data_IF_740926734798
#
_entry.id   IF_740926734798
#
_cell.length_a   1.000
_cell.length_b   1.000
_cell.length_c   1.000
_cell.angle_alpha   90.00
_cell.angle_beta   90.00
_cell.angle_gamma   90.00
#
_symmetry.space_group_name_H-M   'P 1'
#
loop_
_entity.id
_entity.type
_entity.pdbx_description
1 polymer ?
#
# COMPACT_ATOMS: atom_id res chain seq x y z
N UNK A 1 19.84 3.72 11.99
CA UNK A 1 18.16 3.04 11.47
C UNK A 1 17.82 4.53 10.76
N UNK A 2 17.35 4.66 9.44
CA UNK A 2 17.33 5.70 8.55
C UNK A 2 15.51 5.74 9.31
N UNK A 3 15.69 7.26 9.21
CA UNK A 3 14.24 7.56 9.12
C UNK A 3 13.81 8.20 8.16
N UNK A 4 12.74 8.14 7.44
CA UNK A 4 12.00 8.64 5.92
C UNK A 4 10.51 9.16 6.36
N UNK A 5 10.65 10.24 5.67
CA UNK A 5 9.54 11.01 6.15
C UNK A 5 8.88 10.52 4.71
N UNK A 6 7.91 10.26 4.63
CA UNK A 6 6.48 9.73 3.50
C UNK A 6 5.60 10.82 3.32
N UNK A 7 5.62 11.17 2.13
CA UNK A 7 4.81 12.31 2.05
C UNK A 7 3.94 11.61 0.52
N UNK A 8 2.56 11.44 0.59
CA UNK A 8 2.11 10.47 -0.05
C UNK A 8 0.55 11.09 -0.17
N UNK A 9 0.00 11.48 -1.14
CA UNK A 9 -1.46 11.60 -1.63
C UNK A 9 -1.89 10.01 -2.04
N UNK A 10 -2.86 9.81 -1.72
CA UNK A 10 -4.42 8.81 -2.27
C UNK A 10 -5.73 9.26 -2.65
N UNK A 11 -6.03 8.85 -4.10
CA UNK A 11 -7.10 9.05 -4.68
C UNK A 11 -7.92 7.66 -5.35
N UNK A 12 -9.36 7.90 -5.82
CA UNK A 12 -9.96 6.80 -6.30
C UNK A 12 -9.67 6.91 -7.57
N UNK A 13 -9.98 5.72 -8.33
CA UNK A 13 -9.73 5.50 -9.59
C UNK A 13 -11.25 5.64 -10.42
N UNK A 14 -11.35 7.04 -11.75
CA UNK A 14 -12.73 7.04 -12.45
C UNK A 14 -12.65 6.38 -13.55
N UNK A 15 -11.92 5.02 -13.34
CA UNK A 15 -11.85 4.08 -14.58
C UNK A 15 -11.17 2.78 -14.08
N UNK A 16 -11.66 1.46 -14.45
CA UNK A 16 -10.96 0.21 -13.50
C UNK A 16 -9.76 0.54 -14.11
N UNK A 17 -8.59 0.01 -13.03
CA UNK A 17 -7.52 -0.51 -13.02
C UNK A 17 -6.72 -0.86 -14.29
N UNK A 18 -7.48 -2.28 -14.05
CA UNK A 18 -7.27 -2.92 -15.36
C UNK A 18 -6.95 -2.52 -16.68
N UNK A 19 -8.19 -1.41 -17.28
CA UNK A 19 -7.60 -0.72 -18.43
C UNK A 19 -6.63 0.41 -18.10
N UNK A 20 -6.28 1.08 -17.21
CA UNK A 20 -5.33 1.54 -17.08
C UNK A 20 -4.03 1.08 -16.93
N UNK A 21 -4.04 -0.29 -15.99
CA UNK A 21 -2.83 -1.30 -16.58
C UNK A 21 -2.33 -1.33 -17.96
N UNK A 22 -3.57 -1.95 -18.84
CA UNK A 22 -3.33 -2.45 -19.80
C UNK A 22 -2.77 -1.38 -20.85
N UNK A 23 -3.18 0.04 -20.79
CA UNK A 23 -2.84 1.08 -21.28
C UNK A 23 -1.20 1.43 -21.30
N UNK A 24 -1.04 1.42 -19.80
CA UNK A 24 0.41 1.49 -19.38
C UNK A 24 1.39 0.61 -19.62
N UNK A 25 0.77 -0.87 -20.11
CA UNK A 25 1.56 -1.86 -20.66
C UNK A 25 2.05 -1.56 -22.03
N UNK A 26 0.68 -1.08 -22.89
CA UNK A 26 1.13 -0.65 -24.45
C UNK A 26 1.65 0.32 -24.84
N UNK A 27 1.92 1.43 -23.64
CA UNK A 27 2.85 2.02 -23.96
C UNK A 27 4.07 2.28 -22.93
N UNK A 28 4.54 1.60 -22.68
CA UNK A 28 5.94 0.99 -21.79
C UNK A 28 5.87 1.99 -20.76
N UNK A 29 5.18 2.61 -20.22
CA UNK A 29 5.15 3.08 -18.43
C UNK A 29 4.75 2.01 -17.24
N UNK A 30 4.64 0.86 -17.63
CA UNK A 30 4.14 0.36 -16.64
C UNK A 30 5.71 -0.17 -16.57
N UNK A 31 5.34 -0.23 -14.62
CA UNK A 31 7.47 -0.45 -14.17
C UNK A 31 7.28 -2.08 -13.90
N UNK A 32 6.49 -2.34 -13.09
CA UNK A 32 6.37 -3.51 -12.02
C UNK A 32 4.86 -3.64 -11.15
N UNK A 33 4.78 -5.21 -10.80
CA UNK A 33 3.57 -5.62 -10.46
C UNK A 33 3.68 -6.95 -9.58
N UNK A 34 3.05 -6.69 -8.55
CA UNK A 34 3.26 -8.00 -7.50
C UNK A 34 2.38 -7.58 -6.48
N UNK A 35 2.11 -9.22 -5.43
CA UNK A 35 1.45 -9.11 -4.67
C UNK A 35 2.15 -8.50 -2.94
N UNK A 36 1.08 -7.73 -2.37
CA UNK A 36 1.62 -7.44 -1.09
C UNK A 36 0.47 -7.70 0.08
N UNK A 37 0.72 -8.67 1.39
CA UNK A 37 -0.09 -9.01 1.98
C UNK A 37 0.74 -8.63 3.52
N UNK A 38 -0.18 -8.07 3.98
CA UNK A 38 0.27 -6.60 5.25
C UNK A 38 -0.80 -7.12 6.15
N UNK A 39 -0.56 -7.05 7.80
CA UNK A 39 -0.94 -6.85 9.08
C UNK A 39 -0.79 -6.10 9.59
N UNK A 40 -1.95 -6.01 10.63
CA UNK A 40 -1.21 -4.79 11.91
C UNK A 40 -1.72 -4.98 13.46
N UNK A 41 -0.32 -4.59 14.50
CA UNK A 41 0.07 -5.06 15.71
C UNK A 41 -1.73 -4.13 16.12
N UNK A 42 -2.44 -4.73 17.09
CA UNK A 42 -3.20 -3.70 17.85
C UNK A 42 -2.89 -2.95 18.87
N UNK A 43 -3.80 -2.14 19.25
CA UNK A 43 -3.48 -1.14 20.18
C UNK A 43 -1.62 -0.75 20.59
N UNK A 44 -1.34 -0.04 19.20
CA UNK A 44 0.09 0.36 19.39
C UNK A 44 0.12 1.66 19.77
N UNK A 45 -1.02 2.13 20.59
CA UNK A 45 -0.93 3.74 20.62
C UNK A 45 -0.89 4.57 19.48
N UNK A 46 -0.08 5.76 19.68
CA UNK A 46 0.55 6.49 18.64
C UNK A 46 0.93 5.58 17.41
N UNK A 47 1.94 4.80 17.74
CA UNK A 47 2.50 3.87 16.62
C UNK A 47 1.27 3.35 15.82
N UNK A 48 1.19 2.91 14.33
CA UNK A 48 0.85 1.52 13.56
C UNK A 48 2.43 0.87 13.40
N UNK A 49 1.92 -0.66 13.63
CA UNK A 49 3.30 -1.75 13.33
C UNK A 49 2.55 -2.74 12.59
N UNK A 50 2.99 -2.59 11.21
CA UNK A 50 2.90 -3.06 10.07
C UNK A 50 4.03 -4.13 9.75
N UNK A 51 3.39 -5.57 9.81
CA UNK A 51 3.99 -6.95 9.37
C UNK A 51 3.72 -6.66 7.38
N UNK A 52 4.95 -6.71 6.62
CA UNK A 52 4.44 -6.91 5.67
C UNK A 52 5.02 -8.44 4.63
N UNK A 53 4.79 -8.95 3.90
CA UNK A 53 5.31 -9.84 2.87
C UNK A 53 4.91 -9.39 1.42
N UNK A 54 5.77 -9.24 0.45
CA UNK A 54 6.01 -8.96 -0.83
C UNK A 54 6.24 -9.88 -1.48
N UNK A 55 5.34 -10.22 -2.62
CA UNK A 55 5.17 -11.48 -3.57
C UNK A 55 5.51 -11.02 -4.64
N UNK A 56 6.95 -10.81 -5.52
CA UNK A 56 7.18 -10.65 -6.94
C UNK A 56 6.62 -12.12 -7.69
N UNK A 57 6.57 -11.83 -8.68
CA UNK A 57 6.37 -12.69 -9.93
C UNK A 57 7.37 -13.59 -10.25
N UNK A 58 7.59 -14.58 -10.96
CA UNK A 58 8.39 -15.74 -11.72
C UNK A 58 9.19 -16.61 -10.30
N UNK A 59 10.42 -16.33 -10.47
CA UNK A 59 11.56 -16.49 -9.52
C UNK A 59 11.96 -16.06 -8.48
N UNK A 60 11.71 -14.76 -8.04
CA UNK A 60 12.11 -13.93 -7.03
C UNK A 60 11.68 -14.16 -5.71
N UNK A 61 12.38 -14.03 -4.73
CA UNK A 61 11.58 -14.67 -3.91
C UNK A 61 10.88 -13.29 -2.51
N UNK A 62 10.27 -13.64 -1.81
CA UNK A 62 9.79 -13.08 -1.29
C UNK A 62 10.40 -12.10 -0.61
N UNK A 63 10.15 -11.09 0.16
CA UNK A 63 10.64 -10.05 0.67
C UNK A 63 9.80 -9.87 1.89
N UNK A 64 10.28 -9.70 3.04
CA UNK A 64 9.67 -9.31 4.38
C UNK A 64 10.12 -8.19 5.32
N UNK A 65 9.02 -7.37 5.62
CA UNK A 65 9.49 -6.14 6.35
C UNK A 65 8.55 -5.88 7.85
N UNK A 66 8.84 -5.22 8.65
CA UNK A 66 8.44 -4.82 9.53
C UNK A 66 8.47 -3.03 9.66
N UNK A 67 7.16 -2.16 9.60
CA UNK A 67 7.57 -0.81 9.35
C UNK A 67 6.64 -0.46 11.00
N UNK A 68 7.25 0.65 11.30
CA UNK A 68 6.47 1.35 12.46
C UNK A 68 5.99 2.57 11.73
N UNK A 69 5.14 3.44 11.80
CA UNK A 69 4.51 4.41 11.21
C UNK A 69 4.09 5.25 12.32
N UNK A 70 4.07 6.96 12.70
CA UNK A 70 3.55 7.67 13.71
C UNK A 70 2.29 7.87 13.01
N UNK A 71 1.16 7.94 13.73
CA UNK A 71 0.17 8.53 13.49
C UNK A 71 0.31 10.02 13.78
N UNK A 72 1.00 11.13 12.71
CA UNK A 72 0.63 12.09 12.81
C UNK A 72 -0.72 12.75 12.13
N UNK A 73 -0.20 14.40 12.37
CA UNK A 73 -1.40 14.81 11.51
C UNK A 73 -0.83 15.56 10.23
N UNK A 74 -1.69 15.61 9.12
CA UNK A 74 -0.69 16.38 7.92
C UNK A 74 -0.75 15.01 7.18
N UNK A 75 -0.34 15.25 5.81
CA UNK A 75 0.38 14.34 5.01
C UNK A 75 1.48 13.43 5.11
N UNK A 76 2.34 14.13 5.92
CA UNK A 76 4.25 13.40 5.81
C UNK A 76 3.84 12.81 7.26
N UNK A 77 4.23 11.27 7.47
CA UNK A 77 4.12 10.60 8.27
C UNK A 77 5.95 10.35 8.28
N UNK A 78 6.48 9.94 9.82
CA UNK A 78 7.58 9.38 9.91
C UNK A 78 7.38 7.80 10.00
N UNK A 79 8.60 6.87 9.18
CA UNK A 79 8.71 5.86 9.08
C UNK A 79 9.84 5.19 8.99
N UNK A 80 9.67 4.00 9.55
CA UNK A 80 11.13 3.42 10.48
C UNK A 80 10.95 2.09 9.47
N UNK A 81 11.51 1.58 8.25
CA UNK A 81 10.80 0.29 7.49
C UNK A 81 12.36 -0.60 8.10
N UNK A 82 12.28 -1.82 8.40
CA UNK A 82 13.00 -3.04 9.18
C UNK A 82 13.13 -4.18 8.31
N UNK A 83 13.76 -4.61 7.80
CA UNK A 83 13.89 -5.78 6.61
C UNK A 83 14.12 -7.29 8.07
N UNK A 84 12.90 -8.10 7.44
CA UNK A 84 12.81 -9.26 7.88
C UNK A 84 13.64 -10.46 7.41
N UNK A 85 13.80 -11.51 8.26
CA UNK A 85 13.40 -12.67 7.65
C UNK A 85 12.04 -13.41 7.76
N UNK A 86 12.05 -14.91 6.92
CA UNK A 86 10.83 -15.40 7.14
C UNK A 86 10.25 -15.82 8.42
N UNK A 87 11.94 -16.33 9.34
CA UNK A 87 11.30 -16.44 10.61
C UNK A 87 10.54 -15.29 11.85
N UNK A 88 10.88 -14.28 11.05
CA UNK A 88 11.26 -13.10 12.03
C UNK A 88 9.38 -12.25 11.48
N UNK A 89 9.13 -12.35 10.23
CA UNK A 89 8.13 -12.04 9.47
C UNK A 89 6.36 -12.95 10.36
N UNK A 90 7.16 -14.21 10.55
CA UNK A 90 6.39 -15.88 10.75
C UNK A 90 5.56 -14.68 12.32
N UNK A 91 6.59 -14.37 13.42
CA UNK A 91 6.41 -14.28 14.56
C UNK A 91 5.94 -13.23 14.31
N UNK A 92 6.08 -11.85 14.17
CA UNK A 92 5.58 -11.31 13.99
C UNK A 92 3.78 -10.74 13.52
N UNK A 93 3.84 -11.50 12.64
CA UNK A 93 2.31 -11.61 11.85
C UNK A 93 1.43 -12.39 12.60
N UNK A 94 2.13 -14.14 13.31
CA UNK A 94 0.67 -14.08 14.56
C UNK A 94 0.63 -13.44 15.68
N UNK A 95 0.68 -11.99 15.82
CA UNK A 95 0.49 -11.10 16.68
C UNK A 95 -0.42 -10.04 16.18
N UNK A 96 -0.16 -10.30 14.96
CA UNK A 96 -1.18 -9.19 13.77
C UNK A 96 -2.73 -9.65 13.82
N UNK A 97 -3.75 -8.98 13.02
CA UNK A 97 -4.78 -8.76 13.09
C UNK A 97 -5.22 -9.66 11.63
N UNK A 98 -5.91 -9.48 11.06
CA UNK A 98 -6.23 -10.25 9.56
C UNK A 98 -5.38 -9.34 8.40
N UNK A 99 -5.01 -10.39 7.22
CA UNK A 99 -4.08 -10.23 6.43
C UNK A 99 -5.11 -9.45 5.61
N UNK A 100 -4.53 -8.01 5.20
CA UNK A 100 -4.73 -7.52 4.28
C UNK A 100 -4.27 -7.71 2.64
N UNK A 101 -4.38 -8.20 1.92
CA UNK A 101 -3.99 -8.50 0.41
C UNK A 101 -4.44 -7.44 -0.46
N UNK A 102 -3.46 -7.19 -1.28
CA UNK A 102 -3.65 -6.47 -2.54
C UNK A 102 -2.33 -6.53 -3.46
N UNK A 103 -2.83 -6.57 -4.99
CA UNK A 103 -1.90 -6.73 -5.95
C UNK A 103 -1.72 -4.58 -6.18
N UNK A 104 -0.38 -4.20 -6.24
CA UNK A 104 0.24 -3.55 -6.16
C UNK A 104 0.79 -3.20 -7.91
N UNK A 105 0.49 -2.13 -8.99
CA UNK A 105 0.93 -2.06 -10.38
C UNK A 105 1.49 -0.63 -10.13
N UNK A 106 3.02 -0.62 -10.49
CA UNK A 106 3.69 0.55 -10.64
C UNK A 106 3.34 1.27 -11.52
N UNK A 107 3.08 2.20 -12.02
CA UNK A 107 3.16 3.25 -13.41
C UNK A 107 3.95 4.42 -13.29
N UNK A 108 4.94 4.83 -13.92
CA UNK A 108 5.86 5.80 -14.38
C UNK A 108 4.92 6.66 -15.29
N UNK A 109 4.89 7.63 -15.01
CA UNK A 109 3.86 8.82 -15.30
C UNK A 109 4.89 10.41 -15.43
N UNK A 110 5.65 11.09 -16.35
CA UNK A 110 6.48 12.23 -15.53
C UNK A 110 7.42 11.60 -15.11
N UNK A 111 7.29 12.34 -13.87
CA UNK A 111 9.06 12.69 -12.57
C UNK A 111 8.17 11.41 -11.84
N UNK A 112 6.54 10.88 -11.87
CA UNK A 112 5.77 10.36 -10.76
C UNK A 112 6.28 8.81 -10.94
N UNK A 113 5.97 7.75 -10.00
CA UNK A 113 5.30 6.35 -9.76
C UNK A 113 4.33 6.91 -9.44
N UNK A 114 3.41 6.23 -9.80
CA UNK A 114 2.04 6.11 -9.41
C UNK A 114 1.61 4.69 -9.18
N UNK A 115 1.10 3.84 -8.06
CA UNK A 115 0.95 2.97 -7.71
C UNK A 115 -0.02 2.76 -7.52
N UNK A 116 -0.89 1.59 -8.45
CA UNK A 116 -2.56 1.23 -8.13
C UNK A 116 -2.77 0.13 -7.23
N UNK A 117 -3.45 -0.05 -6.29
CA UNK A 117 -3.87 -1.10 -5.67
C UNK A 117 -4.93 -1.93 -6.03
N UNK A 118 -5.00 -3.08 -6.27
CA UNK A 118 -6.29 -3.32 -6.76
C UNK A 118 -6.52 -4.21 -5.04
N UNK A 119 -7.28 -4.35 -4.32
CA UNK A 119 -7.77 -4.98 -3.38
C UNK A 119 -8.24 -6.53 -3.70
N UNK A 120 -7.53 -7.40 -2.83
CA UNK A 120 -7.98 -9.35 -3.29
C UNK A 120 -8.54 -9.41 -2.50
N UNK A 121 -8.82 -9.16 -0.91
CA UNK A 121 -10.00 -9.98 -0.26
C UNK A 121 -11.38 -9.93 -0.46
N UNK A 122 -12.24 -10.52 -0.22
CA UNK A 122 -13.60 -10.46 -0.97
C UNK A 122 -14.39 -9.81 -0.39
N UNK A 123 -13.97 -9.11 1.09
CA UNK A 123 -14.75 -7.69 2.09
C UNK A 123 -14.43 -6.55 1.42
N UNK A 124 -13.14 -6.84 0.23
CA UNK A 124 -12.70 -5.30 -0.30
C UNK A 124 -13.08 -5.57 -1.49
N UNK A 125 -13.97 -6.41 -2.47
CA UNK A 125 -13.45 -6.70 -3.82
C UNK A 125 -14.59 -5.30 -4.44
N UNK A 126 -13.65 -4.93 -5.52
CA UNK A 126 -13.59 -3.73 -6.41
C UNK A 126 -13.31 -2.27 -5.85
N UNK A 127 -12.36 -2.24 -4.66
CA UNK A 127 -12.19 -1.28 -4.13
C UNK A 127 -10.38 -1.32 -4.80
N UNK A 128 -10.45 -0.32 -5.28
CA UNK A 128 -9.02 0.47 -6.55
C UNK A 128 -8.71 1.49 -5.91
N UNK A 129 -7.21 1.98 -5.26
CA UNK A 129 -6.95 3.43 -5.29
C UNK A 129 -5.05 3.24 -5.89
N UNK A 130 -5.32 4.19 -5.61
CA UNK A 130 -3.92 4.82 -6.55
C UNK A 130 -3.18 5.70 -5.01
N UNK A 131 -1.94 5.69 -5.30
CA UNK A 131 -1.04 6.35 -4.54
C UNK A 131 -0.55 7.22 -5.65
N UNK A 132 0.40 7.89 -4.72
CA UNK A 132 1.62 8.93 -5.24
C UNK A 132 2.52 9.40 -4.49
N UNK A 133 3.81 9.34 -3.97
CA UNK A 133 4.69 9.75 -3.35
C UNK A 133 5.20 11.33 -4.01
N UNK A 134 5.71 12.32 -2.48
CA UNK A 134 5.82 13.48 -3.26
C UNK A 134 6.95 13.86 -2.51
N UNK A 135 7.92 14.04 -3.22
CA UNK A 135 9.18 15.28 -2.40
C UNK A 135 9.28 16.28 -1.39
N UNK A 136 7.95 16.72 -1.52
CA UNK A 136 7.05 17.68 -0.19
C UNK A 136 6.12 18.05 -0.34
N UNK A 137 5.44 18.18 0.74
CA UNK A 137 3.61 18.56 1.04
C UNK A 137 3.35 19.60 -0.09
N UNK A 138 4.29 20.64 -0.53
CA UNK A 138 4.20 21.48 -1.65
C UNK A 138 4.01 21.26 -3.15
N UNK A 139 4.75 20.69 -3.11
CA UNK A 139 5.01 19.65 -4.65
C UNK A 139 3.87 20.10 -5.48
N UNK A 140 3.59 20.33 -6.23
CA UNK A 140 2.79 20.46 -7.69
C UNK A 140 2.54 19.42 -8.00
N UNK A 141 1.40 18.56 -7.91
CA UNK A 141 0.60 17.17 -8.90
C UNK A 141 -0.32 17.69 -9.95
N UNK A 142 0.63 17.09 -10.37
CA UNK A 142 -0.43 17.18 -12.40
C UNK A 142 -1.34 15.72 -12.30
N UNK A 143 -2.64 15.67 -12.10
CA UNK A 143 -2.96 14.51 -11.84
C UNK A 143 -4.06 13.82 -13.22
N UNK A 144 -3.47 12.95 -13.24
CA UNK A 144 -3.68 12.16 -14.73
C UNK A 144 -4.98 11.73 -14.82
N UNK A 145 -6.00 11.89 -16.14
CA UNK A 145 -7.15 11.53 -16.45
C UNK A 145 -8.65 11.03 -15.68
N UNK A 146 -7.69 9.40 -15.34
CA UNK A 146 -8.12 8.37 -14.75
C UNK A 146 -8.23 8.75 -13.01
N UNK A 147 -7.53 9.25 -12.33
CA UNK A 147 -7.52 9.86 -10.79
C UNK A 147 -8.99 10.80 -10.80
N UNK A 148 -9.47 9.72 -9.78
CA UNK A 148 -10.39 10.59 -9.24
C UNK A 148 -10.48 11.30 -7.97
N UNK A 149 -11.65 11.32 -6.68
CA UNK A 149 -11.21 11.73 -5.47
C UNK A 149 -10.35 11.16 -4.59
N UNK A 150 -9.65 12.43 -4.30
CA UNK A 150 -8.79 12.43 -3.25
C UNK A 150 -9.50 11.84 -1.71
N UNK A 151 -8.62 11.10 -1.29
CA UNK A 151 -8.73 9.75 -0.12
C UNK A 151 -7.66 10.19 0.97
N UNK A 152 -6.70 10.74 0.57
CA UNK A 152 -5.55 10.91 1.63
C UNK A 152 -6.30 11.27 2.80
N UNK A 153 -6.80 12.20 3.68
CA UNK A 153 -7.63 12.65 4.41
C UNK A 153 -8.63 11.75 4.67
N UNK A 154 -8.86 10.61 4.52
CA UNK A 154 -10.34 9.76 4.51
C UNK A 154 -9.69 8.65 5.53
N UNK A 155 -9.84 8.37 6.82
CA UNK A 155 -9.45 7.49 7.49
C UNK A 155 -9.86 5.78 7.12
N UNK A 156 -11.10 5.85 6.37
CA UNK A 156 -11.69 4.47 6.22
C UNK A 156 -10.84 3.77 4.94
N UNK A 157 -10.24 4.81 3.96
CA UNK A 157 -9.11 4.27 2.76
C UNK A 157 -7.64 3.95 3.24
N UNK A 158 -7.24 4.08 4.82
CA UNK A 158 -6.28 3.49 5.30
C UNK A 158 -6.17 2.19 5.08
N UNK A 159 -5.00 1.47 4.59
CA UNK A 159 -4.79 0.20 4.66
C UNK A 159 -5.21 -0.09 5.94
N UNK A 160 -5.00 -0.06 7.20
CA UNK A 160 -4.89 -0.25 8.64
C UNK A 160 -6.29 -0.05 9.20
N UNK A 161 -6.86 0.56 8.50
CA UNK A 161 -8.54 0.37 9.19
C UNK A 161 -9.27 -0.33 7.78
N UNK A 162 -9.03 -0.37 6.46
CA UNK A 162 -9.26 -1.40 5.95
C UNK A 162 -9.05 -2.77 6.11
N UNK A 163 -7.75 -3.73 6.52
CA UNK A 163 -7.32 -4.60 7.49
C UNK A 163 -8.46 -5.00 8.75
N UNK A 164 -9.38 -4.38 9.65
CA UNK A 164 -9.88 -4.03 10.34
C UNK A 164 -11.44 -4.57 10.40
N UNK A 165 -11.53 -4.11 8.65
CA UNK A 165 -13.12 -4.52 8.50
C UNK A 165 -12.74 -6.12 8.03
N UNK A 166 -11.78 -6.92 7.90
CA UNK A 166 -11.47 -8.15 7.71
C UNK A 166 -12.39 -9.33 8.72
N UNK A 167 -13.36 -10.03 8.47
CA UNK A 167 -13.05 -11.46 9.35
C UNK A 167 -11.84 -11.88 9.70
N UNK A 168 -12.15 -12.00 10.81
CA UNK A 168 -11.02 -12.66 12.07
C UNK A 168 -9.85 -13.81 11.41
N UNK A 169 -10.76 -14.74 10.88
CA UNK A 169 -10.99 -16.24 10.23
C UNK A 169 -10.51 -15.98 8.54
N UNK A 170 -10.44 -15.06 8.13
CA UNK A 170 -9.41 -15.14 6.87
C UNK A 170 -7.92 -15.84 6.62
N UNK A 171 -7.98 -16.55 7.67
CA UNK A 171 -6.38 -17.43 7.49
C UNK A 171 -5.50 -17.18 5.92
N UNK A 172 -4.52 -17.49 6.37
CA UNK A 172 -3.08 -17.25 5.70
C UNK A 172 -3.22 -18.93 4.96
N UNK A 173 -4.14 -19.30 3.46
CA UNK A 173 -4.00 -19.84 2.52
C UNK A 173 -3.22 -19.44 1.30
#
# INVERSE_FOLDING_TARGET
>A
MQQDIEIERQFRLLRPASEIIAEAAGNGSLLLSYEIHQSYLPDTGKWTIRARKTIFGGRMAPTFEQTLKCRGEGIARTEVPINLDANGYSRLARQCGPVLRKRRTEISLGDRIWEIDVFLNPALLGLEIVEVELPSEDASLVLPDWVGEETTHLPQYRNAELAKRLPADEESQ
#
